data_IF_724566626279
#
_entry.id   IF_724566626279
#
_cell.length_a   1.000
_cell.length_b   1.000
_cell.length_c   1.000
_cell.angle_alpha   90.00
_cell.angle_beta   90.00
_cell.angle_gamma   90.00
#
_symmetry.space_group_name_H-M   'P 1'
#
loop_
_entity.id
_entity.type
_entity.pdbx_description
1 polymer ?
#
# COMPACT_ATOMS: atom_id res chain seq x y z
N UNK A 1 -45.83 46.39 16.42
CA UNK A 1 -44.33 46.66 15.48
C UNK A 1 -43.26 46.58 15.82
N UNK A 2 -42.55 45.52 15.63
CA UNK A 2 -41.73 45.05 14.31
C UNK A 2 -40.73 46.00 14.27
N UNK A 3 -39.18 45.84 14.16
CA UNK A 3 -38.29 44.72 14.28
C UNK A 3 -37.11 44.94 15.10
N UNK A 4 -36.70 43.94 15.44
CA UNK A 4 -35.36 43.71 16.23
C UNK A 4 -34.47 43.10 15.14
N UNK A 5 -33.84 43.53 14.85
CA UNK A 5 -32.57 42.73 14.05
C UNK A 5 -31.53 42.97 14.05
N UNK A 6 -30.63 42.52 15.34
CA UNK A 6 -29.81 41.45 14.97
C UNK A 6 -27.96 42.12 14.71
N UNK A 7 -27.09 42.50 15.76
CA UNK A 7 -25.87 42.52 15.65
C UNK A 7 -25.43 41.17 15.04
N UNK A 8 -25.08 40.83 13.88
CA UNK A 8 -23.80 39.60 13.77
C UNK A 8 -22.80 39.91 14.75
N UNK A 9 -22.75 38.88 15.52
CA UNK A 9 -21.39 38.71 16.34
C UNK A 9 -21.46 37.62 15.73
N UNK A 10 -20.02 37.50 14.97
CA UNK A 10 -19.58 36.22 13.98
C UNK A 10 -19.03 35.40 14.92
N UNK A 11 -19.73 34.58 16.07
CA UNK A 11 -19.36 33.48 17.10
C UNK A 11 -18.60 32.64 16.10
N UNK A 12 -17.21 32.66 16.49
CA UNK A 12 -16.57 31.49 16.38
C UNK A 12 -17.01 30.58 17.25
N UNK A 13 -17.88 30.17 16.54
CA UNK A 13 -18.63 28.56 16.70
C UNK A 13 -17.60 27.46 16.54
N UNK A 14 -16.64 26.71 16.96
CA UNK A 14 -16.40 25.60 16.97
C UNK A 14 -16.93 24.31 16.02
N UNK A 15 -16.76 24.63 15.08
CA UNK A 15 -17.28 23.73 14.18
C UNK A 15 -15.69 22.79 14.72
N UNK A 16 -15.78 22.05 15.63
CA UNK A 16 -15.29 20.26 15.47
C UNK A 16 -15.87 19.84 14.32
N UNK A 17 -15.59 19.93 13.03
CA UNK A 17 -15.43 19.49 11.91
C UNK A 17 -15.08 18.11 12.40
N UNK A 18 -15.47 17.36 13.10
CA UNK A 18 -15.89 16.18 13.21
C UNK A 18 -15.87 15.67 11.21
N UNK A 19 -15.30 15.69 10.67
CA UNK A 19 -15.13 15.03 9.30
C UNK A 19 -15.50 13.47 9.99
N UNK A 20 -17.06 13.16 10.25
CA UNK A 20 -17.42 11.97 10.31
C UNK A 20 -16.94 11.20 8.97
N UNK A 21 -15.75 10.92 8.09
CA UNK A 21 -14.88 9.86 7.97
C UNK A 21 -16.01 8.61 7.63
N UNK A 22 -17.08 8.98 7.34
CA UNK A 22 -18.02 7.81 7.03
C UNK A 22 -17.51 7.13 5.39
N UNK A 23 -16.32 6.86 5.19
CA UNK A 23 -15.86 6.35 3.61
C UNK A 23 -16.92 5.69 3.32
N UNK A 24 -17.32 6.05 2.08
CA UNK A 24 -18.29 6.26 1.43
C UNK A 24 -18.07 4.09 0.58
N UNK A 25 -19.07 3.59 0.41
CA UNK A 25 -18.74 2.22 0.29
C UNK A 25 -18.50 1.79 -1.44
N UNK A 26 -16.98 2.14 -1.43
CA UNK A 26 -16.11 1.84 -2.38
C UNK A 26 -16.55 -0.30 -1.62
N UNK A 27 -16.47 -0.35 -2.96
CA UNK A 27 -15.94 -1.84 -3.56
C UNK A 27 -15.55 -3.06 -2.23
N UNK A 28 -16.80 -3.46 -1.98
CA UNK A 28 -16.10 -3.84 0.04
C UNK A 28 -15.62 -4.77 0.05
N UNK A 29 -14.28 -4.28 0.85
CA UNK A 29 -13.24 -5.06 1.72
C UNK A 29 -13.86 -6.40 1.84
N UNK A 30 -14.97 -6.71 1.91
CA UNK A 30 -15.66 -8.10 1.78
C UNK A 30 -15.29 -8.98 0.39
N UNK A 31 -15.01 -8.59 -0.43
CA UNK A 31 -13.99 -9.44 -1.51
C UNK A 31 -12.43 -9.58 -1.26
N UNK A 32 -11.49 -8.96 -0.25
CA UNK A 32 -10.62 -9.52 0.34
C UNK A 32 -10.76 -10.68 0.61
N UNK A 33 -10.31 -11.46 0.52
CA UNK A 33 -9.68 -12.48 1.37
C UNK A 33 -9.46 -12.01 2.65
N UNK A 34 -9.86 -12.64 3.83
CA UNK A 34 -9.87 -12.48 5.13
C UNK A 34 -8.15 -11.98 5.32
N UNK A 35 -7.28 -12.96 4.87
CA UNK A 35 -5.93 -12.33 5.31
C UNK A 35 -4.95 -11.46 4.85
N UNK A 36 -5.87 -10.82 3.81
CA UNK A 36 -5.52 -9.20 3.07
C UNK A 36 -5.90 -8.16 4.26
N UNK A 37 -6.52 -8.74 4.60
CA UNK A 37 -8.33 -7.59 5.69
C UNK A 37 -6.89 -7.39 6.86
N UNK A 38 -6.53 -8.44 7.51
CA UNK A 38 -5.70 -8.57 8.81
C UNK A 38 -4.41 -8.18 8.85
N UNK A 39 -3.87 -7.68 7.56
CA UNK A 39 -2.79 -6.51 8.09
C UNK A 39 -2.86 -5.05 7.34
N UNK A 40 -4.25 -4.91 6.78
CA UNK A 40 -4.64 -3.35 6.55
C UNK A 40 -5.57 -2.73 7.67
N UNK A 41 -6.12 -2.57 9.01
CA UNK A 41 -6.20 -3.14 10.21
C UNK A 41 -6.21 -2.86 11.47
N UNK A 42 -4.99 -2.20 11.80
CA UNK A 42 -4.97 -1.14 13.44
C UNK A 42 -3.80 -0.33 12.95
N UNK A 43 -3.85 0.76 12.78
CA UNK A 43 -3.04 1.42 12.71
C UNK A 43 -3.06 3.22 12.92
N UNK A 44 -3.32 3.66 14.09
CA UNK A 44 -2.91 4.44 14.66
C UNK A 44 -1.06 4.71 14.54
N UNK A 45 -0.41 6.11 13.80
CA UNK A 45 0.91 5.52 13.62
C UNK A 45 1.14 5.13 12.39
N UNK A 46 0.27 4.92 10.98
CA UNK A 46 1.21 4.36 10.15
C UNK A 46 2.42 5.42 9.21
N UNK A 47 3.55 5.32 9.51
CA UNK A 47 4.72 5.89 8.54
C UNK A 47 4.73 5.16 7.24
N UNK A 48 3.82 6.18 5.96
CA UNK A 48 3.88 5.67 4.77
C UNK A 48 4.89 4.41 4.15
N UNK A 49 6.14 6.10 4.42
CA UNK A 49 7.79 5.57 4.11
C UNK A 49 7.73 4.37 4.72
N UNK A 50 7.74 3.72 6.08
CA UNK A 50 8.34 2.25 6.63
C UNK A 50 7.73 1.59 6.25
N UNK A 51 6.65 1.21 5.43
CA UNK A 51 5.50 0.50 4.76
C UNK A 51 6.01 0.18 3.75
N UNK A 52 6.50 1.32 2.25
CA UNK A 52 7.28 0.99 1.55
C UNK A 52 8.64 0.67 1.48
N UNK A 53 9.35 0.41 2.36
CA UNK A 53 10.31 0.20 2.41
C UNK A 53 10.47 -1.15 2.97
N UNK A 54 9.65 -1.16 3.96
CA UNK A 54 8.96 -2.68 4.58
C UNK A 54 8.67 -4.05 3.47
N UNK A 55 7.94 -3.35 2.39
CA UNK A 55 7.41 -3.94 1.32
C UNK A 55 8.64 -4.56 0.04
N UNK A 56 9.52 -3.75 0.28
CA UNK A 56 10.79 -3.59 -0.75
C UNK A 56 11.49 -4.81 0.34
N UNK A 57 11.98 -4.88 1.45
CA UNK A 57 12.99 -5.22 2.33
C UNK A 57 12.45 -7.13 2.23
N UNK A 58 10.85 -7.44 2.18
CA UNK A 58 10.71 -8.47 2.53
C UNK A 58 10.09 -9.28 0.98
N UNK A 59 10.65 -8.75 -0.32
CA UNK A 59 10.17 -9.11 -1.29
C UNK A 59 12.04 -9.15 -1.94
N UNK A 60 12.93 -8.63 -1.15
CA UNK A 60 14.37 -8.63 -1.41
C UNK A 60 14.49 -9.81 -0.79
N UNK A 61 14.22 -10.41 0.47
CA UNK A 61 14.07 -11.18 1.28
C UNK A 61 13.94 -12.94 0.65
N UNK A 62 12.99 -12.57 -0.20
CA UNK A 62 12.30 -13.72 -0.45
C UNK A 62 13.21 -13.48 -2.18
N UNK A 63 13.33 -12.92 -3.03
CA UNK A 63 13.94 -12.69 -4.37
C UNK A 63 14.76 -11.42 -3.98
N UNK A 64 16.11 -12.07 -3.98
CA UNK A 64 17.42 -11.47 -3.92
C UNK A 64 18.17 -10.35 -4.55
N UNK A 65 17.88 -11.14 -6.09
CA UNK A 65 18.29 -10.50 -7.44
C UNK A 65 16.94 -9.00 -7.78
N UNK A 66 15.96 -8.67 -6.73
CA UNK A 66 15.44 -7.46 -6.11
C UNK A 66 16.23 -6.52 -5.36
N UNK A 67 17.74 -6.82 -5.12
CA UNK A 67 18.39 -5.78 -4.22
C UNK A 67 18.80 -4.68 -4.97
N UNK A 68 19.50 -5.58 -6.78
CA UNK A 68 20.31 -4.40 -7.72
C UNK A 68 19.42 -3.97 -8.65
N UNK A 69 17.77 -4.29 -8.59
CA UNK A 69 16.97 -3.68 -10.06
C UNK A 69 15.67 -4.29 -9.52
N UNK A 70 15.38 -3.40 -8.46
CA UNK A 70 13.80 -3.22 -7.54
C UNK A 70 12.84 -2.61 -8.38
N UNK A 71 11.64 -3.57 -9.15
CA UNK A 71 10.87 -3.31 -9.90
C UNK A 71 9.92 -2.23 -9.27
N UNK A 72 8.93 -1.83 -9.78
CA UNK A 72 8.13 -1.14 -9.36
C UNK A 72 7.11 -2.07 -9.07
N UNK A 73 6.25 -2.26 -7.83
CA UNK A 73 5.23 -3.02 -7.43
C UNK A 73 3.93 -2.77 -8.52
N UNK A 74 3.57 -2.13 -8.97
CA UNK A 74 2.42 -2.48 -10.20
C UNK A 74 3.23 -2.88 -11.14
N UNK A 75 4.52 -3.22 -11.39
CA UNK A 75 5.07 -4.07 -12.85
C UNK A 75 5.26 -4.97 -12.13
N UNK A 76 5.25 -5.45 -10.51
CA UNK A 76 5.42 -6.78 -10.16
C UNK A 76 3.96 -7.78 -10.30
N UNK A 77 2.87 -6.93 -10.08
CA UNK A 77 1.69 -7.41 -10.57
C UNK A 77 1.44 -7.37 -12.20
N UNK A 78 1.93 -6.85 -12.87
CA UNK A 78 1.60 -6.60 -14.31
C UNK A 78 0.32 -5.65 -14.41
N UNK A 79 0.03 -4.81 -13.61
CA UNK A 79 -1.11 -3.84 -13.96
C UNK A 79 -0.32 -2.40 -14.14
N UNK A 80 -0.78 -1.58 -14.79
CA UNK A 80 -0.40 -0.43 -15.56
C UNK A 80 -0.40 0.55 -13.99
N UNK A 81 1.07 1.39 -13.61
CA UNK A 81 0.93 2.60 -12.92
C UNK A 81 -0.42 3.82 -13.44
N UNK A 82 -0.78 4.81 -11.98
CA UNK A 82 -1.39 5.50 -12.33
C UNK A 82 -0.94 5.87 -13.39
N UNK A 83 -1.85 6.58 -14.11
CA UNK A 83 -1.83 8.12 -15.20
C UNK A 83 -2.26 9.07 -14.43
N UNK A 84 -2.06 10.35 -15.35
CA UNK A 84 -2.46 11.26 -14.75
C UNK A 84 -4.44 11.42 -15.86
N UNK A 85 -4.57 10.43 -16.73
CA UNK A 85 -6.21 10.42 -17.06
C UNK A 85 -6.88 9.57 -16.10
N UNK A 86 -6.53 9.00 -14.59
CA UNK A 86 -6.79 8.27 -14.01
C UNK A 86 -7.63 8.92 -12.75
N UNK A 87 -8.28 10.47 -12.93
CA UNK A 87 -8.81 11.18 -12.57
C UNK A 87 -10.26 10.92 -11.70
N UNK A 88 -10.94 9.85 -12.34
CA UNK A 88 -11.91 9.66 -12.25
C UNK A 88 -12.76 8.25 -11.14
N UNK A 89 -13.32 7.87 -10.32
CA UNK A 89 -13.80 7.07 -9.53
C UNK A 89 -13.94 5.81 -10.30
N UNK A 90 -13.93 5.40 -11.41
CA UNK A 90 -14.26 4.34 -12.37
C UNK A 90 -13.10 3.83 -12.30
N UNK A 91 -11.51 4.75 -12.80
CA UNK A 91 -10.66 4.32 -12.86
C UNK A 91 -10.06 3.94 -12.03
N UNK A 92 -10.39 4.87 -10.64
CA UNK A 92 -9.33 4.19 -9.36
C UNK A 92 -10.15 2.53 -8.96
N UNK A 93 -11.32 2.90 -9.14
CA UNK A 93 -11.93 1.27 -8.85
C UNK A 93 -11.39 -0.24 -9.68
N UNK A 94 -11.27 0.23 -11.27
CA UNK A 94 -11.05 -0.48 -12.11
C UNK A 94 -9.40 -1.05 -11.63
N UNK A 95 -8.55 -0.23 -11.28
CA UNK A 95 -7.17 -0.47 -10.80
C UNK A 95 -7.17 -1.03 -9.65
N UNK A 96 -8.17 -0.84 -8.77
CA UNK A 96 -8.28 -1.79 -7.32
C UNK A 96 -8.44 -2.97 -7.57
N UNK A 97 -9.50 -3.47 -8.51
CA UNK A 97 -10.07 -4.50 -9.07
C UNK A 97 -8.58 -5.09 -9.39
N UNK A 98 -8.15 -4.96 -10.57
CA UNK A 98 -7.28 -4.94 -11.64
C UNK A 98 -5.74 -5.67 -10.36
N UNK A 99 -5.65 -4.69 -9.10
CA UNK A 99 -4.24 -4.82 -7.99
C UNK A 99 -4.76 -6.69 -7.55
N UNK A 100 -6.36 -6.26 -6.48
CA UNK A 100 -6.93 -7.35 -6.20
C UNK A 100 -6.40 -8.50 -7.12
N UNK A 101 -7.18 -8.62 -8.46
CA UNK A 101 -7.12 -9.62 -9.15
C UNK A 101 -5.91 -10.90 -9.11
N UNK A 102 -4.75 -9.23 -9.51
CA UNK A 102 -3.16 -9.77 -9.71
C UNK A 102 -2.88 -10.46 -8.07
N UNK A 103 -2.77 -9.96 -7.22
CA UNK A 103 -2.45 -10.14 -5.99
C UNK A 103 -3.15 -12.10 -5.34
N UNK A 104 -4.40 -11.99 -6.14
CA UNK A 104 -5.18 -13.44 -5.70
C UNK A 104 -4.12 -14.23 -6.48
N UNK A 105 -3.73 -14.14 -8.11
CA UNK A 105 -3.22 -14.52 -8.94
C UNK A 105 -1.96 -15.20 -8.39
N UNK A 106 -0.71 -14.20 -8.05
CA UNK A 106 0.26 -14.05 -7.51
C UNK A 106 0.24 -15.26 -6.32
N UNK A 107 -0.60 -14.92 -5.10
CA UNK A 107 -0.35 -15.88 -3.97
C UNK A 107 -0.74 -16.96 -3.96
N UNK A 108 -1.92 -17.07 -5.03
CA UNK A 108 -2.88 -18.81 -4.67
C UNK A 108 -1.73 -20.19 -4.97
N UNK A 109 -0.65 -19.87 -5.85
CA UNK A 109 0.03 -21.26 -5.87
C UNK A 109 0.56 -21.26 -4.35
N UNK A 110 0.68 -20.14 -3.21
CA UNK A 110 1.73 -20.25 -1.82
C UNK A 110 0.29 -20.77 -1.48
N UNK A 111 -0.46 -20.39 -1.21
CA UNK A 111 -1.56 -20.98 -0.74
C UNK A 111 -2.24 -22.62 -0.83
N UNK A 112 -2.35 -22.76 -1.70
CA UNK A 112 -2.28 -24.36 -2.23
C UNK A 112 -1.19 -24.91 -1.74
N UNK A 113 0.02 -24.76 -1.71
CA UNK A 113 1.22 -25.26 -1.46
C UNK A 113 1.50 -25.44 0.12
N UNK A 114 1.06 -24.20 1.11
CA UNK A 114 0.40 -23.99 2.58
C UNK A 114 -0.51 -25.45 3.06
N UNK A 115 -1.38 -25.24 2.25
CA UNK A 115 -2.47 -25.94 2.58
C UNK A 115 -2.54 -27.49 2.49
N UNK A 116 -1.65 -28.16 1.45
CA UNK A 116 -1.13 -29.10 0.99
C UNK A 116 0.20 -29.99 1.31
N UNK A 117 0.72 -28.66 2.58
CA UNK A 117 1.63 -29.27 3.29
C UNK A 117 1.70 -29.45 4.30
N UNK A 118 2.25 -30.31 5.08
CA UNK A 118 2.45 -30.85 6.83
C UNK A 118 2.62 -29.83 7.34
N UNK A 119 1.87 -29.71 8.69
CA UNK A 119 2.28 -28.67 9.86
C UNK A 119 3.86 -28.62 9.73
N UNK A 120 4.09 -27.73 10.49
CA UNK A 120 5.92 -27.62 10.56
C UNK A 120 7.01 -27.65 9.45
N UNK A 121 6.33 -27.92 8.26
CA UNK A 121 7.31 -28.51 7.65
C UNK A 121 7.81 -27.18 6.69
N UNK A 122 8.98 -27.59 6.26
CA UNK A 122 9.68 -26.63 5.38
C UNK A 122 9.02 -26.12 3.84
N UNK A 123 8.37 -26.81 3.25
CA UNK A 123 7.24 -26.30 2.63
C UNK A 123 6.54 -25.58 2.89
N UNK A 124 5.42 -26.08 4.21
CA UNK A 124 4.89 -24.91 4.63
C UNK A 124 5.34 -24.00 5.05
N UNK A 125 6.92 -23.38 5.76
CA UNK A 125 7.32 -22.15 5.98
C UNK A 125 7.61 -21.61 4.70
N UNK A 126 8.21 -21.98 3.87
CA UNK A 126 8.66 -21.79 2.53
C UNK A 126 6.89 -20.78 1.62
N UNK A 127 5.98 -21.27 1.83
CA UNK A 127 4.83 -20.80 1.38
C UNK A 127 3.84 -19.76 1.84
N UNK A 128 4.67 -19.63 3.94
CA UNK A 128 3.61 -19.02 4.34
C UNK A 128 4.97 -17.52 4.24
N UNK A 129 6.33 -17.66 4.03
CA UNK A 129 7.23 -16.66 4.27
C UNK A 129 6.97 -15.80 2.74
N UNK A 130 6.67 -16.53 1.53
CA UNK A 130 5.79 -15.83 0.14
C UNK A 130 4.85 -15.21 0.26
N UNK A 131 3.67 -15.89 1.33
CA UNK A 131 2.83 -14.88 1.48
C UNK A 131 2.82 -13.78 2.16
N UNK A 132 3.95 -14.04 3.32
CA UNK A 132 3.79 -12.85 4.45
C UNK A 132 4.89 -11.72 2.94
N UNK A 133 5.24 -12.33 2.14
CA UNK A 133 6.37 -11.18 1.34
C UNK A 133 5.76 -10.55 0.36
N UNK A 134 4.43 -11.27 -0.17
CA UNK A 134 3.15 -10.67 -0.98
C UNK A 134 2.30 -9.62 -0.25
N UNK A 135 2.03 -9.84 1.32
CA UNK A 135 1.07 -9.07 1.79
C UNK A 135 1.48 -7.74 2.20
N UNK A 136 2.94 -7.28 2.16
CA UNK A 136 3.23 -6.03 2.57
C UNK A 136 2.77 -5.04 1.38
N UNK A 137 3.65 -5.90 -0.36
CA UNK A 137 3.09 -4.96 -1.22
C UNK A 137 1.88 -4.78 -1.43
N UNK A 138 1.07 -5.36 -1.12
CA UNK A 138 -0.38 -5.32 -1.36
C UNK A 138 -0.92 -4.66 -0.03
N UNK A 139 -0.60 -4.23 0.80
CA UNK A 139 -0.71 -3.56 1.54
C UNK A 139 -0.34 -1.51 0.82
N UNK A 140 0.72 -1.30 0.78
CA UNK A 140 1.48 -0.35 -0.09
C UNK A 140 0.64 -0.10 -0.81
N UNK A 141 0.18 -0.87 -1.81
CA UNK A 141 -1.08 -0.44 -3.38
C UNK A 141 -2.94 -0.66 -3.02
N UNK A 142 -2.85 -1.20 -1.64
CA UNK A 142 -4.03 -0.85 -1.64
C UNK A 142 -4.71 -0.25 -0.61
N UNK A 143 -3.70 0.66 0.70
CA UNK A 143 -3.61 1.21 1.77
C UNK A 143 -3.57 2.86 1.36
N UNK A 144 -4.82 3.57 0.75
CA UNK A 144 -4.81 4.89 0.48
C UNK A 144 -3.88 5.64 0.63
N UNK A 145 -3.65 5.79 2.00
CA UNK A 145 -2.29 6.77 2.55
C UNK A 145 -0.67 6.26 2.06
N UNK A 146 -0.50 5.00 2.25
CA UNK A 146 0.06 4.54 1.61
C UNK A 146 0.47 4.57 -0.06
N UNK A 147 -0.48 4.04 -0.65
CA UNK A 147 -0.41 4.22 -1.69
C UNK A 147 -0.36 6.04 -2.42
N UNK A 148 -0.85 6.14 -1.69
CA UNK A 148 -0.75 8.28 -2.26
C UNK A 148 1.13 8.56 -2.51
N UNK A 149 1.41 8.30 -1.39
CA UNK A 149 3.01 8.37 -1.00
C UNK A 149 3.67 7.54 -1.92
N UNK A 150 3.33 6.30 -2.05
CA UNK A 150 3.87 5.49 -3.34
C UNK A 150 3.94 5.71 -4.55
N UNK A 151 2.93 6.58 -5.14
CA UNK A 151 2.86 6.45 -6.27
C UNK A 151 3.36 8.26 -6.41
N UNK A 152 3.28 9.34 -5.52
CA UNK A 152 3.53 10.39 -5.76
C UNK A 152 5.31 10.40 -5.31
N UNK A 153 6.00 9.75 -4.51
CA UNK A 153 7.42 9.64 -4.63
C UNK A 153 8.36 8.83 -4.66
N UNK A 154 7.92 7.70 -5.31
CA UNK A 154 7.70 6.42 -5.96
C UNK A 154 7.82 6.32 -7.32
N UNK A 155 6.77 6.03 -7.86
CA UNK A 155 6.38 6.19 -9.17
C UNK A 155 6.31 7.28 -10.08
N UNK A 156 5.89 8.60 -9.41
CA UNK A 156 6.61 9.65 -10.08
C UNK A 156 7.60 9.77 -10.58
N UNK A 157 8.55 10.04 -9.89
CA UNK A 157 10.16 10.10 -10.28
C UNK A 157 10.07 8.59 -11.21
N UNK A 158 9.55 7.74 -11.24
CA UNK A 158 10.33 6.85 -11.65
C UNK A 158 10.14 6.82 -13.66
N UNK A 159 8.38 7.39 -13.39
CA UNK A 159 7.77 7.66 -14.82
C UNK A 159 8.77 9.09 -15.47
N UNK A 160 9.65 10.15 -14.40
CA UNK A 160 10.12 10.70 -15.14
C UNK A 160 11.60 10.44 -15.75
N UNK A 161 11.81 9.04 -15.20
CA UNK A 161 13.17 8.73 -16.03
C UNK A 161 14.09 7.79 -14.80
N UNK A 162 13.74 8.35 -13.61
CA UNK A 162 14.54 7.88 -12.22
C UNK A 162 14.39 6.09 -11.87
N UNK A 163 15.35 5.29 -11.38
CA UNK A 163 15.35 3.77 -11.19
C UNK A 163 14.41 4.46 -10.23
N UNK A 164 14.17 2.91 -9.67
CA UNK A 164 13.07 2.60 -8.19
C UNK A 164 14.43 2.32 -7.26
N UNK A 165 15.23 2.09 -7.47
CA UNK A 165 16.65 1.92 -6.52
C UNK A 165 17.08 3.48 -6.79
N UNK A 166 17.33 3.87 -7.66
CA UNK A 166 17.70 5.47 -6.76
C UNK A 166 16.95 6.31 -5.78
N UNK A 167 15.77 5.80 -6.02
CA UNK A 167 14.07 6.60 -5.46
C UNK A 167 14.59 6.00 -4.20
N UNK A 168 14.36 4.35 -4.00
CA UNK A 168 14.62 4.01 -2.25
C UNK A 168 15.79 4.28 -1.56
N UNK A 169 17.37 4.60 -2.36
CA UNK A 169 18.01 5.09 -1.65
C UNK A 169 18.19 6.33 -0.95
N UNK A 170 17.18 7.13 -1.42
CA UNK A 170 17.06 8.44 -0.66
C UNK A 170 17.25 8.58 0.87
N UNK A 171 17.75 8.91 1.46
CA UNK A 171 18.01 9.54 2.91
C UNK A 171 16.33 9.25 3.64
N UNK A 172 15.70 9.85 2.56
CA UNK A 172 14.34 10.30 3.10
C UNK A 172 13.29 9.27 3.07
N UNK A 173 13.81 8.25 2.28
CA UNK A 173 12.71 7.50 1.74
C UNK A 173 13.38 5.80 2.75
N UNK A 174 14.37 4.85 2.20
CA UNK A 174 15.00 3.72 3.05
C UNK A 174 16.33 3.85 2.87
N UNK A 175 16.51 5.00 2.17
CA UNK A 175 18.56 5.03 2.63
C UNK A 175 19.12 5.15 3.98
N UNK A 176 18.55 5.89 4.53
CA UNK A 176 18.99 6.44 6.19
C UNK A 176 18.32 4.34 6.92
N UNK A 177 17.34 4.11 6.89
CA UNK A 177 17.17 2.60 7.00
C UNK A 177 17.57 1.82 6.39
N UNK A 178 18.27 1.32 5.31
CA UNK A 178 18.73 0.43 4.99
C UNK A 178 20.70 1.09 4.99
N UNK A 179 20.84 1.70 5.33
CA UNK A 179 22.63 2.71 6.08
C UNK A 179 22.29 1.42 7.15
N UNK A 180 21.66 1.83 8.51
CA UNK A 180 21.81 1.28 9.50
C UNK A 180 21.51 -0.19 9.65
N UNK A 181 20.87 -0.73 8.95
CA UNK A 181 20.89 -1.88 8.76
C UNK A 181 22.19 -2.82 8.01
N UNK A 182 22.49 -2.01 7.08
CA UNK A 182 23.78 -3.06 6.64
C UNK A 182 25.41 -2.52 7.28
N UNK A 183 24.81 -2.54 8.58
CA UNK A 183 26.21 -2.13 9.38
C UNK A 183 26.31 -3.81 10.17
N UNK A 184 25.67 -4.46 10.22
CA UNK A 184 25.56 -5.92 10.96
C UNK A 184 26.05 -7.12 10.24
#
# INVERSE_FOLDING_TARGET
>A
PKKIILKKKLNLLLIGLFIDLTWPPWGSLAQLPEYLVDHTGKTTGIVPRDQICSAYEALIEVYPSYHRSPPLLYTLLSVPPPSDADTDIASHNARTNAILTALGRKTEPHYQAKASSSPGSTSRKKAQQAIDAWSKPAAVLLIPQVQIVYDTEVVGPVLEGRTVQKVLMREEMCGKRWAQNGKN
#
